data_IF_032922562940
#
_entry.id   IF_032922562940
#
_cell.length_a   1.000
_cell.length_b   1.000
_cell.length_c   1.000
_cell.angle_alpha   90.00
_cell.angle_beta   90.00
_cell.angle_gamma   90.00
#
_symmetry.space_group_name_H-M   'P 1'
#
loop_
_entity.id
_entity.type
_entity.pdbx_description
1 polymer ?
#
# COMPACT_ATOMS: atom_id res chain seq x y z
N UNK A 1 -7.44 4.66 2.74
CA UNK A 1 -7.22 4.58 1.04
C UNK A 1 -5.96 5.25 1.48
N UNK A 2 -5.55 6.63 1.07
CA UNK A 2 -4.61 7.28 0.85
C UNK A 2 -3.49 6.91 1.60
N UNK A 3 -3.49 6.78 2.91
CA UNK A 3 -2.33 6.17 4.10
C UNK A 3 -1.71 5.05 3.45
N UNK A 4 -2.67 4.25 2.97
CA UNK A 4 -2.10 2.42 3.02
C UNK A 4 -1.40 2.88 1.47
N UNK A 5 -1.59 3.40 0.25
CA UNK A 5 -1.22 3.56 -0.93
C UNK A 5 0.08 4.01 -0.48
N UNK A 6 0.34 5.18 0.31
CA UNK A 6 1.68 6.29 0.52
C UNK A 6 2.44 5.51 1.87
N UNK A 7 2.15 4.87 2.72
CA UNK A 7 3.26 4.18 3.29
C UNK A 7 3.69 2.88 2.78
N UNK A 8 2.56 1.88 1.88
CA UNK A 8 3.35 0.68 0.49
C UNK A 8 4.40 1.91 0.08
N UNK A 9 3.89 3.13 -0.65
CA UNK A 9 5.16 3.26 -1.72
C UNK A 9 6.16 3.88 -1.12
N UNK A 10 6.09 4.79 0.47
CA UNK A 10 7.43 4.99 1.13
C UNK A 10 8.22 3.08 1.62
N UNK A 11 7.83 2.52 2.41
CA UNK A 11 8.00 1.12 2.48
C UNK A 11 8.83 0.57 1.48
N UNK A 12 8.38 0.40 0.00
CA UNK A 12 8.82 0.02 -1.30
C UNK A 12 10.01 0.54 -1.48
N UNK A 13 9.93 2.43 -1.62
CA UNK A 13 10.94 3.14 -1.85
C UNK A 13 12.52 3.09 -1.20
N UNK A 14 12.60 2.57 -0.29
CA UNK A 14 13.67 2.29 0.36
C UNK A 14 14.77 1.25 -0.57
N UNK A 15 14.12 0.12 -0.99
CA UNK A 15 14.94 -0.31 -2.53
C UNK A 15 15.30 0.05 -4.11
N UNK A 16 14.44 1.11 -3.96
CA UNK A 16 14.28 2.39 -5.55
C UNK A 16 15.75 2.63 -5.68
N UNK A 17 16.36 2.91 -4.56
CA UNK A 17 17.96 3.36 -4.14
C UNK A 17 18.70 3.06 -5.12
N UNK A 18 18.68 1.52 -5.46
CA UNK A 18 19.56 1.16 -5.35
C UNK A 18 19.67 0.41 -7.29
N UNK A 19 19.12 0.73 -7.89
CA UNK A 19 18.36 0.00 -9.03
C UNK A 19 18.68 1.22 -10.22
N UNK A 20 19.78 1.27 -10.90
CA UNK A 20 19.80 1.86 -12.02
C UNK A 20 19.27 1.20 -13.11
N UNK A 21 18.01 1.43 -13.28
CA UNK A 21 17.13 0.90 -14.74
C UNK A 21 15.85 1.42 -14.86
N UNK A 22 16.20 1.96 -16.10
CA UNK A 22 14.98 2.82 -17.33
C UNK A 22 14.83 4.29 -16.53
N UNK A 23 15.72 4.93 -17.67
CA UNK A 23 15.59 6.57 -17.70
C UNK A 23 14.07 6.06 -18.40
N UNK A 24 13.00 7.08 -18.03
CA UNK A 24 11.67 7.24 -18.86
C UNK A 24 12.05 8.98 -18.37
N UNK A 25 12.33 9.66 -20.01
CA UNK A 25 12.45 10.72 -19.98
C UNK A 25 10.53 11.15 -20.35
N UNK A 26 10.22 11.65 -19.03
CA UNK A 26 8.88 12.50 -19.35
C UNK A 26 8.97 13.62 -19.28
N UNK A 27 8.53 14.36 -20.54
CA UNK A 27 8.39 15.96 -20.54
C UNK A 27 7.22 16.93 -19.38
N UNK A 28 7.56 17.04 -18.67
CA UNK A 28 7.26 18.48 -18.15
C UNK A 28 5.70 18.39 -17.23
N UNK A 29 5.52 18.79 -15.94
CA UNK A 29 5.21 19.80 -15.39
C UNK A 29 5.78 20.20 -14.12
N UNK A 30 6.15 21.94 -13.99
CA UNK A 30 6.70 22.27 -12.85
C UNK A 30 5.86 22.18 -11.40
N UNK A 31 5.83 21.50 -10.62
CA UNK A 31 5.99 21.63 -9.21
C UNK A 31 7.17 22.10 -8.35
N UNK A 32 7.13 23.53 -8.44
CA UNK A 32 7.85 23.83 -7.21
C UNK A 32 7.84 23.65 -5.82
N UNK A 33 8.11 22.77 -4.90
CA UNK A 33 7.93 23.40 -3.65
C UNK A 33 9.57 21.81 -3.37
N UNK A 34 10.41 22.93 -2.46
CA UNK A 34 11.68 22.73 -2.04
C UNK A 34 12.23 21.27 -1.36
N UNK A 35 13.31 20.98 -1.97
CA UNK A 35 14.76 20.99 -0.99
C UNK A 35 14.53 20.36 0.33
N UNK A 36 13.91 19.06 0.51
CA UNK A 36 14.61 18.87 2.28
C UNK A 36 15.45 17.59 2.05
N UNK A 37 16.54 17.18 1.30
CA UNK A 37 17.46 16.41 1.42
C UNK A 37 18.35 16.11 2.60
N UNK A 38 17.23 16.52 3.68
CA UNK A 38 18.13 16.69 5.29
C UNK A 38 17.50 15.17 5.44
N UNK A 39 18.59 14.72 5.99
CA UNK A 39 18.31 12.86 6.85
C UNK A 39 17.30 13.11 8.06
N UNK A 40 16.50 12.54 7.16
CA UNK A 40 15.37 12.01 8.01
C UNK A 40 16.31 10.35 8.56
N UNK A 41 16.11 10.74 9.99
CA UNK A 41 16.68 8.99 10.09
C UNK A 41 16.11 7.41 9.77
N UNK A 42 16.38 6.67 9.81
CA UNK A 42 16.04 5.64 9.10
C UNK A 42 14.55 5.16 9.22
N UNK A 43 14.40 6.07 8.28
CA UNK A 43 12.09 5.83 8.79
C UNK A 43 12.07 4.56 7.80
N UNK A 44 12.29 3.73 6.90
CA UNK A 44 12.08 2.48 6.47
C UNK A 44 11.61 1.64 6.96
N UNK A 45 12.29 1.21 8.30
CA UNK A 45 11.62 0.11 9.23
C UNK A 45 10.24 0.41 9.68
N UNK A 46 10.36 2.08 10.10
CA UNK A 46 8.83 2.36 10.95
C UNK A 46 7.88 2.10 9.89
N UNK A 47 8.16 2.62 8.32
CA UNK A 47 7.20 2.62 7.45
C UNK A 47 6.76 1.11 7.25
N UNK A 48 7.74 0.10 7.26
CA UNK A 48 7.35 -1.38 7.36
C UNK A 48 6.36 -1.66 8.31
N UNK A 49 6.72 -1.23 9.62
CA UNK A 49 6.17 -1.69 10.91
C UNK A 49 4.56 -0.92 10.74
N UNK A 50 3.92 0.10 10.39
CA UNK A 50 3.20 1.05 10.07
C UNK A 50 2.06 0.14 9.01
N UNK A 51 3.12 -0.47 7.99
CA UNK A 51 2.45 -1.35 6.77
C UNK A 51 1.75 -2.38 7.22
N UNK A 52 2.69 -2.83 8.22
CA UNK A 52 2.00 -4.22 8.83
C UNK A 52 1.03 -4.16 10.05
N UNK A 53 1.14 -3.35 10.41
CA UNK A 53 -0.11 -3.28 11.38
C UNK A 53 -1.25 -2.57 10.53
N UNK A 54 -0.86 -2.13 9.21
CA UNK A 54 -2.49 -1.87 8.68
C UNK A 54 -2.89 -2.90 7.96
N UNK A 55 -1.74 -3.66 7.33
CA UNK A 55 -2.48 -5.21 6.91
C UNK A 55 -3.28 -6.12 7.78
N UNK A 56 -2.53 -6.11 9.22
CA UNK A 56 -3.40 -6.49 10.17
C UNK A 56 -4.86 -6.12 10.46
N UNK A 57 -4.72 -4.93 10.15
CA UNK A 57 -6.13 -4.10 10.40
C UNK A 57 -7.02 -4.52 9.53
N UNK A 58 -6.58 -4.58 8.36
CA UNK A 58 -7.43 -5.08 7.14
C UNK A 58 -7.62 -6.39 6.94
N UNK A 59 -6.76 -7.09 7.80
CA UNK A 59 -7.23 -8.80 7.72
C UNK A 59 -8.36 -9.10 8.67
N UNK A 60 -7.99 -8.07 10.16
CA UNK A 60 -9.32 -8.14 11.24
C UNK A 60 -10.66 -7.70 10.65
N UNK A 61 -10.38 -6.73 9.72
CA UNK A 61 -11.96 -5.89 9.40
C UNK A 61 -11.38 -5.55 8.20
N UNK A 62 -11.85 -5.89 6.65
CA UNK A 62 -11.52 -5.39 5.53
C UNK A 62 -12.57 -4.11 5.11
N UNK A 63 -13.31 -3.93 6.21
CA UNK A 63 -14.62 -2.51 5.58
C UNK A 63 -13.88 -1.63 6.41
N UNK A 64 -13.52 -1.75 7.03
CA UNK A 64 -12.52 -0.24 8.37
C UNK A 64 -12.22 0.51 6.97
N UNK A 65 -10.99 0.07 6.10
CA UNK A 65 -10.45 1.06 5.29
C UNK A 65 -11.39 1.21 3.98
N UNK A 66 -12.52 0.70 3.39
CA UNK A 66 -13.68 0.87 2.39
C UNK A 66 -14.42 1.25 2.76
N UNK A 67 -14.86 1.99 4.27
CA UNK A 67 -15.65 3.32 4.96
C UNK A 67 -16.68 3.78 3.68
N UNK A 68 -17.70 2.63 3.53
CA UNK A 68 -18.71 2.64 2.17
C UNK A 68 -19.75 3.79 3.23
N UNK A 69 -19.65 4.80 4.46
CA UNK A 69 -20.15 5.56 5.04
C UNK A 69 -20.56 6.56 3.77
N UNK A 70 -21.92 6.99 3.16
CA UNK A 70 -22.44 7.18 2.09
C UNK A 70 -21.50 7.68 0.78
N UNK A 71 -20.93 6.77 0.26
CA UNK A 71 -20.06 7.07 -0.97
C UNK A 71 -20.83 6.02 -2.18
N UNK A 72 -20.71 6.33 -3.58
CA UNK A 72 -21.36 5.60 -4.50
C UNK A 72 -20.94 4.30 -4.54
N UNK A 73 -21.94 3.16 -4.88
CA UNK A 73 -21.62 1.96 -5.28
C UNK A 73 -19.92 1.55 -6.08
N UNK A 74 -20.21 2.40 -6.27
CA UNK A 74 -18.60 1.98 -7.79
C UNK A 74 -17.83 2.76 -7.12
N UNK A 75 -17.46 3.79 -6.26
CA UNK A 75 -16.14 4.21 -5.83
C UNK A 75 -15.62 3.21 -4.51
N UNK A 76 -16.48 2.58 -3.91
CA UNK A 76 -16.45 1.20 -3.20
C UNK A 76 -16.00 0.32 -3.78
N UNK A 77 -16.92 -0.02 -5.11
CA UNK A 77 -15.82 -1.20 -6.15
C UNK A 77 -14.46 -0.70 -6.52
N UNK A 78 -14.09 0.32 -6.82
CA UNK A 78 -13.03 1.13 -7.31
C UNK A 78 -12.00 0.94 -5.49
N UNK A 79 -12.42 1.17 -4.87
CA UNK A 79 -11.42 1.34 -3.42
C UNK A 79 -11.59 -0.16 -3.20
N UNK A 80 -11.84 -1.09 -3.10
CA UNK A 80 -12.15 -3.09 -2.93
C UNK A 80 -10.97 -3.11 -4.20
N UNK A 81 -10.90 -2.58 -5.45
CA UNK A 81 -10.46 -3.15 -5.95
C UNK A 81 -8.55 -2.52 -6.22
N UNK A 82 -8.40 -1.80 -5.98
CA UNK A 82 -7.36 -0.65 -5.37
C UNK A 82 -6.66 -1.35 -4.32
N UNK A 83 -7.59 -2.08 -3.14
CA UNK A 83 -7.15 -2.38 -2.10
C UNK A 83 -6.60 -4.48 -2.50
N UNK A 84 -7.47 -5.25 -3.34
CA UNK A 84 -6.79 -5.87 -3.44
C UNK A 84 -5.70 -5.57 -4.09
N UNK A 85 -5.19 -5.13 -5.60
CA UNK A 85 -4.08 -4.70 -6.06
C UNK A 85 -2.93 -4.32 -5.04
N UNK A 86 -3.02 -3.71 -4.14
CA UNK A 86 -1.89 -3.20 -2.83
C UNK A 86 -1.99 -4.31 -2.03
N UNK A 87 -2.48 -5.47 -1.97
CA UNK A 87 -2.33 -6.05 -0.87
C UNK A 87 -1.24 -7.49 -1.91
N UNK A 88 -1.97 -7.50 -3.12
CA UNK A 88 -1.17 -8.56 -3.99
C UNK A 88 0.19 -7.80 -4.20
N UNK A 89 0.67 -6.81 -4.33
CA UNK A 89 1.70 -6.09 -4.18
C UNK A 89 2.48 -6.40 -3.28
N UNK A 90 2.47 -6.75 -2.38
CA UNK A 90 3.03 -6.81 -0.83
C UNK A 90 3.09 -8.52 -0.77
N UNK A 91 2.57 -8.87 -1.32
CA UNK A 91 2.86 -10.63 -1.69
C UNK A 91 3.82 -10.64 -2.22
N UNK A 92 4.14 -10.16 -3.35
CA UNK A 92 4.82 -10.16 -4.24
C UNK A 92 6.67 -9.90 -3.69
N UNK A 93 6.82 -8.80 -2.48
CA UNK A 93 7.61 -8.27 -2.04
C UNK A 93 8.83 -9.40 -1.00
N UNK A 94 9.82 -9.43 -1.52
CA UNK A 94 10.99 -10.41 -1.15
C UNK A 94 11.43 -9.56 0.29
N UNK A 95 11.55 -8.27 0.45
CA UNK A 95 12.12 -7.69 1.41
C UNK A 95 11.73 -7.55 2.77
N UNK A 96 10.11 -7.99 2.43
CA UNK A 96 8.85 -7.98 4.02
C UNK A 96 8.30 -9.34 3.81
N UNK A 97 8.74 -10.19 4.02
CA UNK A 97 7.85 -11.55 4.29
C UNK A 97 7.34 -11.47 5.23
N UNK A 98 7.21 -10.83 6.72
CA UNK A 98 5.77 -10.95 7.49
C UNK A 98 4.95 -10.19 7.31
N UNK A 99 5.14 -9.18 6.25
CA UNK A 99 3.92 -7.79 5.47
C UNK A 99 3.15 -8.68 4.43
N UNK A 100 3.98 -9.80 3.32
CA UNK A 100 3.67 -10.59 2.68
C UNK A 100 3.06 -11.70 3.11
N UNK A 101 3.04 -12.74 3.99
CA UNK A 101 2.21 -13.31 4.92
C UNK A 101 1.33 -12.99 5.25
N UNK A 102 0.99 -11.35 5.98
CA UNK A 102 -0.04 -10.93 6.45
C UNK A 102 -1.10 -10.38 5.32
N UNK A 103 -0.44 -10.53 4.30
CA UNK A 103 -1.20 -9.73 2.93
C UNK A 103 -1.97 -11.03 2.10
N UNK A 104 -1.26 -12.03 2.56
CA UNK A 104 -2.01 -13.70 1.70
C UNK A 104 -3.14 -14.17 2.60
N UNK A 105 -2.75 -13.85 3.70
CA UNK A 105 -3.72 -14.27 5.16
C UNK A 105 -5.43 -13.17 4.63
N UNK A 106 -5.15 -11.73 4.64
CA UNK A 106 -5.96 -10.85 4.67
C UNK A 106 -6.71 -11.15 2.93
N UNK A 107 -6.17 -11.40 2.20
CA UNK A 107 -6.74 -12.06 0.93
C UNK A 107 -7.56 -12.99 0.71
N UNK A 108 -6.94 -14.22 1.66
CA UNK A 108 -7.64 -15.06 1.87
C UNK A 108 -9.29 -14.59 2.56
N UNK A 109 -9.32 -13.65 3.41
CA UNK A 109 -10.35 -13.15 4.78
C UNK A 109 -11.43 -12.55 3.11
N UNK A 110 -10.60 -11.70 2.78
CA UNK A 110 -11.52 -11.11 1.81
C UNK A 110 -11.89 -11.82 0.90
N UNK A 111 -11.89 -13.00 0.20
CA UNK A 111 -12.47 -13.96 -0.36
C UNK A 111 -13.47 -15.33 -0.04
N UNK A 112 -13.42 -14.93 1.29
CA UNK A 112 -14.37 -15.99 2.22
C UNK A 112 -15.95 -15.97 1.39
N UNK A 113 -16.39 -17.24 1.23
CA UNK A 113 -17.74 -17.37 0.43
C UNK A 113 -18.85 -16.94 1.47
N UNK A 114 -18.61 -16.48 2.73
CA UNK A 114 -19.77 -15.75 3.62
C UNK A 114 -19.70 -14.81 3.28
N UNK A 115 -19.40 -13.41 2.27
CA UNK A 115 -19.01 -12.15 2.26
C UNK A 115 -19.77 -12.22 1.04
N UNK A 116 -20.04 -13.00 0.21
CA UNK A 116 -20.61 -13.25 -1.31
C UNK A 116 -22.14 -13.52 -1.19
N UNK A 117 -22.74 -12.34 -0.70
CA UNK A 117 -24.07 -12.83 -0.30
C UNK A 117 -24.59 -11.71 -0.93
#
# INVERSE_FOLDING_TARGET
RALFTDTLNKATQGYIAHTPLRMITSLTLKSKDAQSRLTRPDEGPAHKALLLLMVRLIHADPMLLLNSLGKAGHEVQSSTLELINGLVSLVHQPTMPDVAQEAMEALLALHSPDKIE
#
